data_IF_526017453543
#
_entry.id   IF_526017453543
#
_cell.length_a   1.000
_cell.length_b   1.000
_cell.length_c   1.000
_cell.angle_alpha   90.00
_cell.angle_beta   90.00
_cell.angle_gamma   90.00
#
_symmetry.space_group_name_H-M   'P 1'
#
loop_
_entity.id
_entity.type
_entity.pdbx_description
1 polymer ?
#
# COMPACT_ATOMS: atom_id res chain seq x y z
N UNK A 1 2.52 -76.78 -55.82
CA UNK A 1 2.58 -75.79 -54.11
C UNK A 1 3.22 -74.23 -54.41
N UNK A 2 3.13 -73.62 -55.08
CA UNK A 2 3.54 -72.58 -55.73
C UNK A 2 2.63 -71.09 -55.50
N UNK A 3 2.19 -70.72 -54.39
CA UNK A 3 1.58 -69.90 -53.96
C UNK A 3 1.37 -69.04 -52.63
N UNK A 4 2.14 -69.93 -51.71
CA UNK A 4 1.91 -69.21 -50.07
C UNK A 4 2.71 -68.15 -50.14
N UNK A 5 4.24 -68.17 -50.82
CA UNK A 5 5.22 -67.23 -50.24
C UNK A 5 4.62 -65.43 -50.41
N UNK A 6 4.72 -65.43 -52.24
CA UNK A 6 4.01 -64.36 -52.68
C UNK A 6 2.73 -63.70 -52.26
N UNK A 7 1.91 -64.35 -51.84
CA UNK A 7 0.47 -63.39 -51.59
C UNK A 7 0.94 -63.52 -49.96
N UNK A 8 1.54 -64.03 -49.16
CA UNK A 8 2.02 -63.53 -47.56
C UNK A 8 3.26 -61.95 -47.71
N UNK A 9 3.89 -62.01 -48.56
CA UNK A 9 4.59 -60.48 -49.23
C UNK A 9 3.61 -59.55 -49.30
N UNK A 10 2.98 -59.48 -50.21
CA UNK A 10 1.90 -58.81 -51.09
C UNK A 10 0.90 -58.32 -49.36
N UNK A 11 0.48 -59.41 -48.56
CA UNK A 11 -0.43 -58.95 -47.50
C UNK A 11 0.57 -58.25 -46.73
N UNK A 12 1.89 -58.27 -46.31
CA UNK A 12 2.87 -57.95 -45.40
C UNK A 12 2.92 -56.32 -45.84
N UNK A 13 3.14 -56.05 -47.10
CA UNK A 13 3.81 -54.77 -48.13
C UNK A 13 2.16 -53.92 -47.72
N UNK A 14 1.03 -54.50 -48.04
CA UNK A 14 -0.57 -53.83 -47.84
C UNK A 14 -0.13 -53.37 -46.29
N UNK A 15 0.01 -54.44 -45.68
CA UNK A 15 -0.29 -54.10 -43.93
C UNK A 15 0.34 -52.95 -43.36
N UNK A 16 2.13 -52.99 -44.09
CA UNK A 16 2.94 -51.78 -43.84
C UNK A 16 2.15 -50.62 -44.30
N UNK A 17 1.99 -50.64 -45.34
CA UNK A 17 1.95 -49.24 -46.43
C UNK A 17 -0.03 -48.77 -45.47
N UNK A 18 -0.79 -49.62 -45.13
CA UNK A 18 -1.65 -49.35 -44.02
C UNK A 18 -1.64 -48.55 -43.04
N UNK A 19 -0.58 -49.14 -42.14
CA UNK A 19 0.19 -49.16 -41.00
C UNK A 19 0.64 -47.40 -40.86
N UNK A 20 1.25 -47.10 -42.07
CA UNK A 20 1.90 -45.81 -42.53
C UNK A 20 0.65 -45.14 -42.75
N UNK A 21 -0.41 -45.15 -43.48
CA UNK A 21 -1.40 -44.35 -43.42
C UNK A 21 -2.00 -44.10 -42.51
N UNK A 22 -2.58 -44.80 -41.85
CA UNK A 22 -3.22 -44.99 -40.32
C UNK A 22 -2.26 -43.74 -39.62
N UNK A 23 -1.16 -44.39 -39.61
CA UNK A 23 0.15 -42.98 -38.18
C UNK A 23 0.10 -41.91 -39.21
N UNK A 24 0.39 -42.02 -39.95
CA UNK A 24 0.74 -40.16 -41.09
C UNK A 24 -0.63 -39.99 -41.14
N UNK A 25 -1.81 -40.53 -41.47
CA UNK A 25 -3.18 -39.90 -41.35
C UNK A 25 -3.71 -39.18 -40.03
N UNK A 26 -3.74 -40.75 -39.38
CA UNK A 26 -4.89 -40.82 -38.39
C UNK A 26 -3.94 -40.40 -36.55
N UNK A 27 -2.85 -40.14 -36.99
CA UNK A 27 -1.80 -39.96 -35.61
C UNK A 27 -1.38 -38.35 -35.60
N UNK A 28 -0.30 -38.75 -37.02
CA UNK A 28 0.46 -37.79 -37.13
C UNK A 28 -0.12 -36.02 -37.56
N UNK A 29 -1.06 -36.67 -38.36
CA UNK A 29 -1.46 -35.42 -39.27
C UNK A 29 -2.82 -34.59 -37.69
N UNK A 30 -3.54 -35.05 -37.00
CA UNK A 30 -4.05 -34.52 -36.14
C UNK A 30 -2.94 -34.14 -34.93
N UNK A 31 -1.86 -34.95 -34.26
CA UNK A 31 -1.28 -34.43 -33.42
C UNK A 31 -0.45 -33.43 -33.74
N UNK A 32 -0.37 -32.90 -35.00
CA UNK A 32 1.34 -31.46 -35.66
C UNK A 32 -0.04 -30.29 -35.61
N UNK A 33 -1.11 -30.80 -36.12
CA UNK A 33 -1.89 -29.44 -36.50
C UNK A 33 -3.03 -29.22 -35.31
N UNK A 34 -3.06 -30.14 -34.41
CA UNK A 34 -3.78 -29.70 -33.74
C UNK A 34 -3.17 -29.63 -32.01
N UNK A 35 -1.57 -30.24 -32.62
CA UNK A 35 -0.70 -29.91 -30.94
C UNK A 35 -0.61 -28.23 -30.55
N UNK A 36 -0.48 -28.43 -28.83
CA UNK A 36 0.00 -27.08 -29.09
C UNK A 36 1.53 -26.44 -29.26
N UNK A 37 1.13 -24.87 -29.38
CA UNK A 37 2.53 -24.69 -29.92
C UNK A 37 3.72 -24.33 -29.25
N UNK A 38 4.60 -24.53 -29.40
CA UNK A 38 6.08 -24.39 -27.86
C UNK A 38 5.66 -22.57 -27.65
N UNK A 39 5.76 -22.77 -25.93
CA UNK A 39 6.03 -21.43 -25.89
C UNK A 39 7.17 -20.69 -26.47
N UNK A 40 6.95 -19.32 -26.72
CA UNK A 40 8.00 -18.40 -27.21
C UNK A 40 8.77 -18.17 -26.08
N UNK A 41 10.16 -18.03 -26.65
CA UNK A 41 11.50 -17.43 -25.84
C UNK A 41 11.63 -16.41 -24.86
N UNK A 42 11.17 -16.12 -23.75
CA UNK A 42 11.05 -14.31 -23.23
C UNK A 42 12.84 -14.57 -23.13
N UNK A 43 13.43 -13.51 -23.52
CA UNK A 43 14.70 -12.89 -22.70
C UNK A 43 14.26 -11.53 -22.22
N UNK A 44 14.86 -11.56 -21.20
CA UNK A 44 14.63 -9.96 -20.13
C UNK A 44 16.29 -9.41 -20.93
N UNK A 45 16.38 -7.66 -21.34
CA UNK A 45 16.60 -7.14 -21.64
C UNK A 45 17.04 -6.18 -20.91
N UNK A 46 18.46 -6.23 -20.82
CA UNK A 46 19.54 -4.99 -19.56
C UNK A 46 18.85 -3.56 -20.06
N UNK A 47 17.99 -3.40 -19.16
CA UNK A 47 18.04 -1.56 -18.89
C UNK A 47 18.87 -1.05 -18.04
N UNK A 48 19.34 -0.06 -18.31
CA UNK A 48 20.32 0.77 -16.78
C UNK A 48 19.69 0.89 -16.14
N UNK A 49 20.53 0.87 -14.79
CA UNK A 49 20.19 1.13 -13.34
C UNK A 49 19.69 3.15 -13.72
N UNK A 50 18.40 3.12 -13.16
CA UNK A 50 17.85 4.31 -12.64
C UNK A 50 18.54 5.15 -11.82
N UNK A 51 19.76 6.19 -12.15
CA UNK A 51 19.90 6.79 -10.65
C UNK A 51 19.23 8.07 -10.42
N UNK A 52 18.99 8.17 -9.35
CA UNK A 52 18.19 9.36 -9.36
C UNK A 52 19.12 10.03 -8.28
N UNK A 53 18.24 11.99 -8.94
CA UNK A 53 18.94 12.97 -8.21
C UNK A 53 18.98 12.84 -7.11
N UNK A 54 18.62 12.29 -6.12
CA UNK A 54 17.73 12.83 -4.66
C UNK A 54 19.03 12.68 -3.98
N UNK A 55 18.70 13.45 -2.62
CA UNK A 55 19.83 12.90 -1.58
C UNK A 55 18.64 12.16 -0.53
N UNK A 56 19.44 12.06 0.31
CA UNK A 56 18.29 11.48 1.62
C UNK A 56 17.80 12.65 2.86
N UNK A 57 16.72 11.82 3.17
CA UNK A 57 16.05 12.78 4.22
C UNK A 57 16.87 12.93 5.35
N UNK A 58 17.14 14.62 6.06
CA UNK A 58 17.69 14.72 7.53
C UNK A 58 16.44 14.76 8.24
N UNK A 59 16.92 13.19 8.72
CA UNK A 59 16.32 12.32 10.14
C UNK A 59 17.22 12.40 11.26
N UNK A 60 16.54 13.11 12.11
CA UNK A 60 17.47 13.20 13.54
C UNK A 60 17.91 11.59 14.21
N UNK A 61 19.09 11.88 14.67
CA UNK A 61 19.75 10.75 15.51
C UNK A 61 19.23 10.30 16.77
N UNK A 62 18.81 11.45 17.61
CA UNK A 62 17.96 11.40 18.81
C UNK A 62 16.80 10.74 18.40
N UNK A 63 16.12 10.30 19.41
CA UNK A 63 14.63 9.42 19.30
C UNK A 63 14.93 8.28 18.65
N UNK A 64 13.58 8.08 18.00
CA UNK A 64 12.96 6.94 16.84
C UNK A 64 12.77 7.66 16.06
N UNK A 65 13.33 7.52 14.16
CA UNK A 65 12.16 8.88 13.46
C UNK A 65 12.24 7.81 12.45
N UNK A 66 11.12 7.79 11.89
CA UNK A 66 10.80 7.77 10.37
C UNK A 66 9.94 8.83 9.15
N UNK A 67 10.24 8.78 8.42
CA UNK A 67 9.41 9.17 7.43
C UNK A 67 8.93 8.04 5.91
N UNK A 68 8.01 8.33 5.12
CA UNK A 68 7.62 8.39 4.07
C UNK A 68 7.12 9.28 2.96
N UNK A 69 6.92 8.64 1.54
CA UNK A 69 6.29 9.63 0.80
C UNK A 69 5.27 9.28 0.57
N UNK A 70 4.25 10.30 0.08
CA UNK A 70 2.90 9.45 -0.34
C UNK A 70 3.17 9.37 -1.52
N UNK A 71 2.20 8.36 -1.74
CA UNK A 71 2.49 7.34 -3.34
C UNK A 71 1.98 8.48 -4.58
N UNK A 72 2.07 9.79 -4.71
CA UNK A 72 1.63 10.21 -5.73
C UNK A 72 2.12 10.45 -6.82
N UNK A 73 1.13 9.33 -7.88
CA UNK A 73 2.18 9.52 -9.15
C UNK A 73 1.38 11.18 -9.66
N UNK A 74 2.68 11.32 -10.30
CA UNK A 74 3.15 12.77 -10.38
C UNK A 74 1.70 13.33 -11.95
N UNK A 75 0.37 13.07 -11.44
CA UNK A 75 -0.45 13.80 -12.26
C UNK A 75 0.26 15.22 -12.69
N UNK A 76 0.15 15.83 -14.08
CA UNK A 76 0.88 16.75 -14.43
C UNK A 76 -0.18 17.57 -13.71
N UNK A 77 0.07 18.53 -13.36
CA UNK A 77 -0.06 19.74 -12.28
C UNK A 77 -0.95 20.53 -13.93
N UNK A 78 -2.82 20.22 -13.52
CA UNK A 78 -3.53 20.97 -14.61
C UNK A 78 -4.14 21.76 -13.58
N UNK A 79 -4.16 22.88 -13.28
CA UNK A 79 -4.92 24.13 -12.61
C UNK A 79 -6.45 23.96 -13.02
N UNK A 80 -7.13 23.71 -12.16
CA UNK A 80 -8.60 23.86 -12.75
C UNK A 80 -9.71 23.92 -11.73
N UNK A 81 -9.57 25.47 -10.87
CA UNK A 81 -10.76 25.40 -10.37
C UNK A 81 -11.86 25.66 -10.85
N UNK A 82 -13.18 24.33 -10.44
CA UNK A 82 -14.27 24.40 -10.47
C UNK A 82 -15.65 24.17 -10.19
N UNK A 83 -16.56 24.76 -9.03
CA UNK A 83 -17.02 24.62 -7.93
C UNK A 83 -18.47 23.81 -8.96
N UNK A 84 -18.65 22.32 -7.89
CA UNK A 84 -19.71 21.68 -8.39
C UNK A 84 -20.77 21.90 -7.68
N UNK A 85 -21.75 22.48 -8.26
CA UNK A 85 -23.13 22.77 -7.35
C UNK A 85 -23.65 21.18 -8.07
N UNK A 86 -24.94 20.82 -6.31
CA UNK A 86 -25.52 19.18 -6.60
C UNK A 86 -26.24 19.02 -7.46
N UNK A 87 -26.79 18.32 -8.44
CA UNK A 87 -27.69 17.64 -9.11
C UNK A 87 -28.07 16.28 -8.56
N UNK A 88 -29.51 15.87 -8.29
CA UNK A 88 -30.11 14.91 -7.87
C UNK A 88 -30.35 13.58 -8.16
N UNK A 89 -30.38 12.81 -7.94
CA UNK A 89 -31.46 11.39 -8.23
C UNK A 89 -31.14 10.62 -9.36
N UNK A 90 -30.63 9.29 -9.17
CA UNK A 90 -30.76 8.64 -9.83
C UNK A 90 -30.25 7.01 -8.65
N UNK A 91 -31.17 6.49 -8.58
CA UNK A 91 -31.66 5.07 -7.70
C UNK A 91 -30.44 4.09 -7.35
N UNK A 92 -30.63 3.64 -6.41
CA UNK A 92 -29.43 2.45 -5.12
C UNK A 92 -29.04 2.07 -5.60
N UNK A 93 -27.50 2.35 -5.78
CA UNK A 93 -26.29 0.52 -6.12
C UNK A 93 -25.95 0.63 -4.66
N UNK A 94 -25.83 -0.99 -4.53
CA UNK A 94 -25.69 -1.19 -3.19
C UNK A 94 -24.02 -0.62 -2.91
N UNK A 95 -24.54 -0.42 -1.11
CA UNK A 95 -22.63 0.11 -0.75
C UNK A 95 -21.65 -1.11 -1.09
N UNK A 96 -21.21 -0.55 -2.22
CA UNK A 96 -19.66 -1.54 -2.31
C UNK A 96 -18.86 -1.01 -1.20
N UNK A 97 -17.93 -2.04 -1.01
CA UNK A 97 -17.00 -1.58 0.06
C UNK A 97 -16.39 -0.69 -0.07
N UNK A 98 -16.18 0.71 0.50
CA UNK A 98 -14.92 1.50 0.39
C UNK A 98 -13.74 0.47 0.67
N UNK A 99 -13.14 0.70 -0.29
CA UNK A 99 -11.47 0.00 -0.08
C UNK A 99 -11.02 0.61 1.10
N UNK A 100 -10.40 0.11 2.25
CA UNK A 100 -9.71 0.78 3.55
C UNK A 100 -8.73 0.80 2.94
N UNK A 101 -8.26 2.67 3.46
CA UNK A 101 -6.58 2.64 3.20
C UNK A 101 -5.80 1.49 3.62
N UNK A 102 -4.83 1.72 3.19
CA UNK A 102 -3.94 0.84 3.47
C UNK A 102 -2.35 1.30 3.43
N UNK A 103 -1.89 1.33 4.48
CA UNK A 103 -0.62 1.31 4.61
C UNK A 103 0.55 0.91 3.60
N UNK A 104 1.50 2.07 3.47
CA UNK A 104 2.53 1.42 2.74
C UNK A 104 3.50 0.03 3.54
N UNK A 105 3.85 -0.48 2.65
CA UNK A 105 4.94 -1.26 3.41
C UNK A 105 6.01 -1.00 3.75
N UNK A 106 6.55 -1.92 5.21
CA UNK A 106 7.57 -1.23 5.83
C UNK A 106 8.91 -0.72 5.27
N UNK A 107 9.22 -1.39 4.01
CA UNK A 107 10.34 -1.10 3.27
C UNK A 107 10.23 0.29 2.75
N UNK A 108 8.98 0.78 2.70
CA UNK A 108 8.69 2.31 2.54
C UNK A 108 9.23 3.53 3.70
N UNK A 109 9.63 3.02 4.48
CA UNK A 109 9.55 4.35 5.81
C UNK A 109 11.20 3.75 5.76
N UNK A 110 11.54 5.44 5.60
CA UNK A 110 13.25 5.57 5.92
C UNK A 110 12.91 6.21 7.54
N UNK A 111 14.10 5.20 8.28
CA UNK A 111 14.17 5.20 10.00
C UNK A 111 15.70 5.88 10.00
N UNK A 112 15.41 6.21 10.94
CA UNK A 112 16.88 6.61 11.80
C UNK A 112 16.81 6.85 13.60
N UNK A 113 18.38 7.09 14.08
CA UNK A 113 17.79 7.25 16.04
C UNK A 113 17.96 5.59 16.08
N UNK A 114 16.97 5.02 17.18
CA UNK A 114 16.17 4.32 17.68
C UNK A 114 15.77 3.17 16.83
N UNK A 115 16.08 2.26 16.80
CA UNK A 115 15.38 0.77 15.56
C UNK A 115 14.75 0.08 16.96
N UNK A 116 14.74 -0.15 17.71
CA UNK A 116 13.76 -0.89 18.76
C UNK A 116 12.77 -0.23 19.35
N UNK A 117 11.35 -1.23 19.79
CA UNK A 117 9.99 -0.11 19.93
C UNK A 117 10.67 0.53 21.52
N UNK A 118 9.64 1.83 21.07
CA UNK A 118 9.78 2.58 22.59
C UNK A 118 8.26 3.12 22.98
N UNK A 119 8.40 4.06 24.37
CA UNK A 119 6.89 3.77 24.72
C UNK A 119 6.28 4.75 23.97
N UNK A 120 4.88 5.02 23.56
CA UNK A 120 4.14 5.66 22.22
C UNK A 120 3.44 6.91 23.23
N UNK A 121 3.52 7.06 24.18
CA UNK A 121 2.86 8.08 24.71
C UNK A 121 1.23 8.15 23.81
N UNK A 122 0.66 9.26 23.95
CA UNK A 122 -0.73 9.93 23.20
C UNK A 122 -0.62 9.31 21.96
N UNK A 123 0.57 9.10 20.72
CA UNK A 123 0.14 8.18 20.04
C UNK A 123 -0.47 7.70 19.73
N UNK A 124 -0.74 6.60 20.70
CA UNK A 124 -1.53 4.59 21.09
C UNK A 124 -2.90 5.78 20.83
N UNK A 125 -3.67 6.62 20.97
CA UNK A 125 -4.80 7.14 20.74
C UNK A 125 -5.60 6.66 19.17
N UNK A 126 -4.03 7.13 18.22
CA UNK A 126 -4.38 6.95 17.03
C UNK A 126 -4.73 5.44 16.14
N UNK A 127 -3.75 4.49 16.99
CA UNK A 127 -4.33 3.21 16.49
C UNK A 127 -5.46 2.99 17.62
N UNK A 128 -5.79 3.65 18.45
CA UNK A 128 -7.43 3.61 19.03
C UNK A 128 -8.21 3.66 18.28
N UNK A 129 -7.96 4.49 17.47
CA UNK A 129 -9.34 5.48 16.45
C UNK A 129 -8.91 4.47 15.55
N UNK A 130 -8.39 4.01 14.65
CA UNK A 130 -8.00 3.42 13.57
C UNK A 130 -8.72 1.85 13.97
N UNK A 131 -8.21 0.93 15.08
CA UNK A 131 -8.95 -0.04 15.38
C UNK A 131 -10.02 -0.30 15.48
N UNK A 132 -10.59 0.83 16.32
CA UNK A 132 -12.40 1.14 16.18
C UNK A 132 -12.67 1.31 14.89
N UNK A 133 -12.43 2.19 14.31
CA UNK A 133 -13.11 2.50 13.07
C UNK A 133 -13.03 1.36 12.28
N UNK A 134 -12.00 0.25 12.36
CA UNK A 134 -12.01 -0.94 11.48
C UNK A 134 -13.41 -1.60 11.75
N UNK A 135 -13.52 -1.68 13.44
CA UNK A 135 -14.74 -2.59 14.02
C UNK A 135 -16.34 -2.45 13.62
N UNK A 136 -16.18 -0.27 13.75
CA UNK A 136 -17.49 0.23 13.48
C UNK A 136 -17.28 2.00 12.45
N UNK A 137 -16.66 1.08 11.12
CA UNK A 137 -16.64 1.93 10.29
C UNK A 137 -17.68 3.47 10.60
N UNK A 138 -17.12 4.20 9.93
CA UNK A 138 -17.80 6.11 10.34
C UNK A 138 -17.31 6.96 9.14
N UNK A 139 -18.47 7.47 8.31
CA UNK A 139 -18.02 8.09 7.07
C UNK A 139 -17.92 9.67 7.68
N UNK A 140 -17.18 9.91 6.67
CA UNK A 140 -16.86 11.35 6.79
C UNK A 140 -17.91 12.31 7.09
N UNK A 141 -18.43 13.43 7.87
CA UNK A 141 -18.96 14.25 8.36
C UNK A 141 -20.67 14.01 8.72
N UNK A 142 -20.36 12.04 9.16
CA UNK A 142 -21.81 11.84 9.79
C UNK A 142 -21.26 11.63 11.60
N UNK A 143 -22.16 11.62 12.11
CA UNK A 143 -22.58 11.32 13.73
C UNK A 143 -21.75 9.99 14.06
N UNK A 144 -22.23 9.16 13.36
CA UNK A 144 -22.06 7.84 13.92
C UNK A 144 -23.10 7.26 15.16
N UNK A 145 -22.88 6.45 15.22
CA UNK A 145 -23.61 4.94 16.74
C UNK A 145 -23.03 5.97 17.79
N UNK A 146 -24.82 5.68 18.60
CA UNK A 146 -24.28 6.06 19.80
C UNK A 146 -23.72 5.66 21.05
N UNK A 147 -22.60 6.41 21.55
CA UNK A 147 -21.77 5.98 22.65
C UNK A 147 -22.36 6.38 24.07
N UNK A 148 -23.33 5.37 24.63
CA UNK A 148 -24.01 5.91 25.84
C UNK A 148 -22.52 5.51 27.51
N UNK A 149 -22.31 6.87 27.79
CA UNK A 149 -21.24 7.01 28.84
C UNK A 149 -22.02 6.04 30.09
N UNK A 150 -21.26 5.09 30.56
CA UNK A 150 -21.72 4.27 31.64
C UNK A 150 -21.16 5.15 33.22
N UNK A 151 -21.89 4.27 34.23
CA UNK A 151 -20.63 4.70 35.63
C UNK A 151 -19.26 4.73 35.63
N UNK A 152 -18.86 3.14 34.88
CA UNK A 152 -17.25 3.48 35.34
C UNK A 152 -16.72 4.59 33.93
N UNK A 153 -17.02 4.12 33.06
CA UNK A 153 -16.53 5.60 31.99
C UNK A 153 -16.79 6.92 32.59
N UNK A 154 -17.22 7.15 33.28
CA UNK A 154 -17.46 8.15 34.44
C UNK A 154 -16.20 8.19 35.82
N UNK A 155 -15.78 7.17 36.32
CA UNK A 155 -15.30 6.80 37.24
C UNK A 155 -13.69 6.96 36.61
N UNK A 156 -13.41 6.40 35.37
CA UNK A 156 -12.44 6.58 35.09
C UNK A 156 -11.77 8.19 34.41
N UNK A 157 -12.83 9.21 34.07
CA UNK A 157 -12.77 10.16 34.06
C UNK A 157 -12.76 11.40 35.27
N UNK A 158 -13.20 10.52 36.62
CA UNK A 158 -12.48 11.20 38.30
C UNK A 158 -11.13 10.73 38.03
N UNK A 159 -10.58 9.41 38.03
CA UNK A 159 -9.32 8.87 38.35
C UNK A 159 -8.54 10.15 37.45
N UNK A 160 -8.90 10.03 36.17
CA UNK A 160 -7.91 10.75 35.54
C UNK A 160 -7.67 12.31 35.70
N UNK A 161 -8.89 12.99 36.15
CA UNK A 161 -8.41 14.24 36.62
C UNK A 161 -7.86 14.00 38.04
N UNK A 162 -7.95 13.14 38.95
CA UNK A 162 -7.41 13.05 40.63
C UNK A 162 -5.94 12.97 40.14
N UNK A 163 -5.65 12.09 39.05
CA UNK A 163 -4.33 12.13 38.40
C UNK A 163 -3.38 12.65 37.82
N UNK A 164 -3.77 14.42 37.38
CA UNK A 164 -3.83 15.02 36.62
C UNK A 164 -3.63 14.62 34.78
N UNK A 165 -3.84 13.74 34.51
CA UNK A 165 -4.03 13.29 33.39
C UNK A 165 -4.85 13.91 32.99
N UNK A 166 -4.82 13.63 30.93
CA UNK A 166 -5.79 14.63 30.22
C UNK A 166 -6.93 13.47 30.20
N UNK A 167 -8.22 14.45 30.18
CA UNK A 167 -9.43 14.01 30.45
C UNK A 167 -10.54 15.24 29.96
N UNK A 168 -11.60 15.13 29.35
CA UNK A 168 -12.37 15.82 28.89
C UNK A 168 -13.76 14.96 30.05
N UNK A 169 -14.43 16.37 30.30
CA UNK A 169 -15.84 16.02 30.94
C UNK A 169 -16.94 15.13 29.94
N UNK A 170 -17.22 14.55 30.71
CA UNK A 170 -18.89 13.58 30.49
C UNK A 170 -19.40 12.97 31.64
N UNK A 171 -20.70 13.26 31.80
CA UNK A 171 -21.57 12.74 32.81
C UNK A 171 -22.45 10.98 32.64
N UNK A 172 -21.97 10.10 33.46
CA UNK A 172 -23.20 8.85 33.43
C UNK A 172 -24.28 9.13 32.78
N UNK A 173 -24.76 8.15 31.39
CA UNK A 173 -26.06 8.48 30.72
C UNK A 173 -26.08 9.35 29.90
N UNK A 174 -25.06 10.04 29.68
CA UNK A 174 -25.08 11.10 28.04
C UNK A 174 -24.91 10.15 27.12
N UNK A 175 -25.44 10.99 26.21
CA UNK A 175 -25.04 9.94 24.71
C UNK A 175 -24.43 10.51 23.79
N UNK A 176 -23.02 10.39 23.67
CA UNK A 176 -22.00 10.98 22.89
C UNK A 176 -21.89 10.26 21.33
N UNK A 177 -21.94 11.66 19.98
CA UNK A 177 -22.27 10.56 18.66
C UNK A 177 -20.51 9.58 18.99
N UNK A 178 -20.07 8.60 18.00
CA UNK A 178 -19.11 8.41 17.70
C UNK A 178 -18.06 9.01 17.52
N UNK A 179 -18.28 9.80 16.44
CA UNK A 179 -17.38 11.22 15.93
C UNK A 179 -17.34 12.57 16.94
N UNK A 180 -17.71 12.71 17.44
CA UNK A 180 -17.84 13.78 19.40
C UNK A 180 -16.73 12.34 19.44
N UNK A 181 -17.27 11.77 20.10
CA UNK A 181 -15.72 10.70 20.84
C UNK A 181 -14.97 10.55 20.32
N UNK A 182 -14.61 10.32 19.34
CA UNK A 182 -13.49 10.37 17.94
C UNK A 182 -12.52 11.80 18.57
N UNK A 183 -13.48 12.85 18.43
CA UNK A 183 -12.77 14.66 18.51
C UNK A 183 -12.22 14.76 19.52
N UNK A 184 -13.02 14.54 20.44
CA UNK A 184 -12.43 14.57 21.95
C UNK A 184 -11.05 13.79 22.12
N UNK A 185 -11.44 12.70 21.86
CA UNK A 185 -9.53 12.05 21.76
C UNK A 185 -8.63 12.04 21.25
N UNK A 186 -8.82 12.66 19.81
CA UNK A 186 -7.64 13.16 18.71
C UNK A 186 -7.18 14.00 18.88
N UNK A 187 -8.89 15.51 19.34
CA UNK A 187 -7.68 16.96 19.60
C UNK A 187 -7.64 17.17 20.75
N UNK A 188 -8.47 16.76 21.73
CA UNK A 188 -8.59 17.00 23.00
C UNK A 188 -7.72 15.88 24.05
N UNK A 189 -6.62 15.00 23.34
CA UNK A 189 -6.17 14.47 24.04
C UNK A 189 -6.31 12.93 25.06
N UNK A 190 -7.91 13.30 24.63
CA UNK A 190 -8.59 12.73 26.11
C UNK A 190 -8.51 11.05 26.12
N UNK A 191 -7.97 10.76 27.92
CA UNK A 191 -8.56 9.19 27.94
C UNK A 191 -9.47 8.54 28.33
N UNK A 192 -10.35 9.83 28.90
CA UNK A 192 -11.49 8.78 29.32
C UNK A 192 -12.33 8.73 28.19
N UNK A 193 -12.14 9.32 27.20
CA UNK A 193 -12.29 9.06 25.57
C UNK A 193 -12.27 7.73 25.33
N UNK A 194 -10.97 7.38 25.11
CA UNK A 194 -10.50 6.08 24.20
C UNK A 194 -10.61 5.29 25.34
N UNK A 195 -10.96 4.64 26.26
CA UNK A 195 -11.53 4.07 27.52
C UNK A 195 -12.94 3.63 27.24
N UNK A 196 -13.28 4.91 26.77
CA UNK A 196 -15.11 4.77 26.91
C UNK A 196 -15.29 4.42 25.06
N UNK A 197 -14.55 4.79 24.19
CA UNK A 197 -14.92 4.13 22.72
C UNK A 197 -14.32 3.14 22.59
N UNK A 198 -13.37 2.58 23.39
CA UNK A 198 -12.90 1.26 22.99
C UNK A 198 -13.39 -0.03 23.83
N UNK A 199 -14.03 0.45 25.32
CA UNK A 199 -15.35 -0.45 25.68
C UNK A 199 -16.52 -0.58 24.76
N UNK A 200 -17.24 0.56 24.35
CA UNK A 200 -18.21 0.86 23.44
C UNK A 200 -18.12 -0.22 22.52
N UNK A 201 -17.01 -0.40 21.40
CA UNK A 201 -16.93 -0.49 21.00
C UNK A 201 -16.43 -2.33 20.59
N UNK A 202 -15.50 -2.56 21.70
CA UNK A 202 -15.09 -3.95 22.15
C UNK A 202 -15.29 -5.03 23.39
N UNK A 203 -16.82 -4.31 24.16
CA UNK A 203 -17.02 -4.55 25.37
C UNK A 203 -16.27 -4.17 26.92
N UNK A 204 -14.86 -4.59 26.34
CA UNK A 204 -14.47 -4.52 27.34
C UNK A 204 -12.78 -3.61 26.87
N UNK A 205 -11.92 -3.29 27.75
CA UNK A 205 -10.43 -2.56 27.11
C UNK A 205 -9.32 -3.67 26.77
N UNK A 206 -9.73 -4.49 27.64
CA UNK A 206 -8.66 -6.09 27.37
C UNK A 206 -9.07 -6.76 25.73
N UNK A 207 -10.93 -6.62 25.70
CA UNK A 207 -10.98 -7.46 24.73
C UNK A 207 -10.34 -6.40 23.26
N UNK A 208 -10.61 -5.16 23.47
CA UNK A 208 -9.85 -3.80 22.59
C UNK A 208 -8.29 -4.42 22.60
N UNK A 209 -7.32 -4.54 23.46
CA UNK A 209 -6.20 -4.41 23.61
C UNK A 209 -5.68 -5.90 22.79
N UNK A 210 -6.46 -7.22 22.74
CA UNK A 210 -6.64 -8.25 21.98
C UNK A 210 -6.82 -7.94 20.71
N UNK A 211 -8.17 -7.04 20.22
CA UNK A 211 -8.42 -6.57 18.99
C UNK A 211 -7.51 -6.09 17.86
N UNK A 212 -6.18 -4.75 19.02
CA UNK A 212 -5.97 -3.76 18.37
C UNK A 212 -4.29 -5.05 18.36
N UNK A 213 -3.88 -5.66 19.29
CA UNK A 213 -2.53 -6.31 18.55
C UNK A 213 -2.76 -7.51 16.85
N UNK A 214 -4.08 -7.94 17.18
CA UNK A 214 -4.50 -8.57 16.13
C UNK A 214 -4.27 -7.87 14.88
N UNK A 215 -5.30 -6.94 15.15
CA UNK A 215 -4.96 -5.97 13.71
C UNK A 215 -3.26 -5.19 13.15
N UNK A 216 -2.54 -5.03 14.71
CA UNK A 216 -1.34 -4.54 14.13
C UNK A 216 -0.80 -5.56 13.12
N UNK A 217 -0.98 -6.85 13.77
CA UNK A 217 -0.08 -7.86 13.19
C UNK A 217 -0.24 -8.01 11.75
N UNK A 218 -2.47 -8.05 11.42
CA UNK A 218 -2.68 -8.43 10.82
C UNK A 218 -2.57 -7.19 9.10
N UNK A 219 -1.91 -6.02 9.68
CA UNK A 219 -1.37 -5.08 8.94
C UNK A 219 -0.09 -4.72 8.57
N UNK A 220 0.83 -5.77 9.32
CA UNK A 220 2.39 -6.18 8.98
C UNK A 220 3.06 -4.96 9.83
N UNK A 221 2.32 -4.46 10.75
CA UNK A 221 3.09 -3.52 11.99
C UNK A 221 3.74 -4.30 13.07
N UNK A 222 3.88 -5.47 13.21
CA UNK A 222 4.68 -6.32 13.62
C UNK A 222 5.48 -5.72 14.93
N UNK A 223 6.12 -4.42 15.27
CA UNK A 223 7.37 -4.44 16.04
C UNK A 223 6.51 -3.38 17.24
N UNK A 224 4.95 -3.45 17.04
CA UNK A 224 4.47 -2.59 17.63
C UNK A 224 3.50 -3.60 18.59
N UNK A 225 3.01 -3.14 19.59
CA UNK A 225 2.47 -4.09 20.64
C UNK A 225 1.68 -2.69 22.07
N UNK A 226 0.32 -2.83 21.53
CA UNK A 226 -0.87 -2.18 22.53
C UNK A 226 -0.83 -2.64 23.95
N UNK A 227 -1.36 -2.27 25.08
CA UNK A 227 -1.15 -2.82 26.23
C UNK A 227 -2.29 -2.29 27.17
N UNK A 228 -2.62 -0.73 26.22
CA UNK A 228 -4.19 0.17 26.82
C UNK A 228 -4.36 0.97 25.72
N UNK A 229 -5.52 1.54 26.18
CA UNK A 229 -5.93 2.68 24.83
C UNK A 229 -5.49 4.26 24.78
N UNK A 230 -4.77 4.49 25.97
CA UNK A 230 -4.35 5.52 25.70
C UNK A 230 -2.85 5.96 25.73
N UNK A 231 -2.08 5.06 25.83
CA UNK A 231 -0.86 4.88 25.84
C UNK A 231 0.32 5.64 27.01
N UNK A 232 -0.78 5.83 28.12
CA UNK A 232 0.04 6.05 29.65
C UNK A 232 0.78 5.01 30.13
N UNK A 233 0.47 3.35 29.38
CA UNK A 233 1.18 2.17 29.67
C UNK A 233 2.78 2.75 29.46
N UNK A 234 3.42 2.19 30.31
CA UNK A 234 5.03 2.25 29.32
C UNK A 234 4.96 1.12 28.23
N UNK A 235 4.06 0.35 28.33
CA UNK A 235 4.30 -1.20 28.10
C UNK A 235 3.32 -1.36 26.48
N UNK A 236 3.28 -0.34 26.07
CA UNK A 236 2.66 0.18 24.94
C UNK A 236 3.76 0.99 24.23
N UNK A 237 4.18 -0.34 23.57
CA UNK A 237 5.76 0.20 22.54
C UNK A 237 5.36 0.28 20.97
N UNK A 238 5.88 1.15 20.22
CA UNK A 238 6.65 0.93 18.91
C UNK A 238 7.17 1.68 17.89
N UNK A 239 7.59 1.14 16.47
CA UNK A 239 8.89 1.37 16.38
C UNK A 239 8.62 2.34 15.37
N UNK A 240 9.52 2.90 14.80
CA UNK A 240 8.77 4.83 14.16
C UNK A 240 8.50 4.07 12.86
N UNK A 241 9.11 3.29 11.91
CA UNK A 241 8.71 2.67 11.13
C UNK A 241 7.05 2.20 10.82
N UNK A 242 6.45 1.22 11.84
CA UNK A 242 5.10 1.21 11.82
C UNK A 242 4.35 2.42 12.29
N UNK A 243 4.99 3.48 13.04
CA UNK A 243 4.38 4.62 13.51
C UNK A 243 4.03 5.43 12.10
N UNK A 244 5.11 5.56 11.35
CA UNK A 244 4.56 6.58 10.17
C UNK A 244 3.62 6.12 9.45
N UNK A 245 3.70 4.45 9.08
CA UNK A 245 2.68 3.75 8.53
C UNK A 245 1.30 3.91 8.86
N UNK A 246 1.07 3.66 10.08
CA UNK A 246 0.16 4.67 11.07
C UNK A 246 -0.28 5.87 10.90
N UNK A 247 0.62 6.83 11.05
CA UNK A 247 0.32 8.31 10.84
C UNK A 247 -0.34 8.50 8.86
N UNK A 248 0.19 7.38 8.46
CA UNK A 248 0.16 8.00 6.67
C UNK A 248 -1.70 7.04 6.71
N UNK A 249 -2.11 5.89 7.07
CA UNK A 249 -3.32 5.42 7.22
C UNK A 249 -4.77 5.87 7.77
N UNK A 250 -4.02 6.70 9.06
CA UNK A 250 -4.67 7.95 9.58
C UNK A 250 -5.07 9.02 8.85
N UNK A 251 -4.10 9.31 8.11
CA UNK A 251 -4.20 10.54 7.50
C UNK A 251 -4.90 10.09 5.81
N UNK A 252 -5.12 8.98 5.59
CA UNK A 252 -6.14 8.59 4.61
C UNK A 252 -7.27 7.52 4.90
N UNK A 253 -7.34 7.92 6.45
CA UNK A 253 -8.98 7.42 6.95
C UNK A 253 -9.29 8.49 6.70
N UNK A 254 -10.42 8.69 5.89
CA UNK A 254 -11.50 10.26 5.37
C UNK A 254 -12.04 11.27 7.19
N UNK A 255 -12.56 10.59 7.79
CA UNK A 255 -12.97 10.87 8.99
C UNK A 255 -11.97 11.14 10.13
N UNK A 256 -10.86 10.72 9.93
CA UNK A 256 -10.02 10.99 11.25
C UNK A 256 -8.96 12.05 10.01
N UNK A 257 -8.94 12.22 9.15
CA UNK A 257 -8.16 13.17 8.06
C UNK A 257 -9.48 14.91 8.71
N UNK A 258 -10.62 14.46 8.26
CA UNK A 258 -11.29 15.76 8.47
C UNK A 258 -11.50 15.94 10.06
N UNK A 259 -11.22 15.37 11.08
CA UNK A 259 -11.30 15.57 12.26
C UNK A 259 -9.78 16.80 12.70
N UNK A 260 -8.43 16.08 12.02
CA UNK A 260 -7.70 16.57 12.61
C UNK A 260 -7.26 17.90 11.59
N UNK A 261 -8.38 17.76 10.99
CA UNK A 261 -8.60 19.52 10.24
C UNK A 261 -9.76 20.27 10.98
N UNK A 262 -10.10 19.90 11.27
CA UNK A 262 -10.40 21.30 12.73
C UNK A 262 -10.15 21.91 13.31
N UNK A 263 -9.91 23.40 13.31
CA UNK A 263 -9.62 24.07 14.54
C UNK A 263 -10.00 23.55 15.62
N UNK A 264 -9.71 24.02 17.22
CA UNK A 264 -10.53 24.21 18.22
C UNK A 264 -12.31 24.07 18.32
N UNK A 265 -12.58 23.31 18.68
CA UNK A 265 -14.03 23.08 18.49
C UNK A 265 -15.08 22.87 19.62
N UNK A 266 -16.19 22.71 19.46
CA UNK A 266 -17.05 22.21 20.35
C UNK A 266 -17.90 20.85 20.41
N UNK A 267 -17.86 20.21 21.69
CA UNK A 267 -18.57 18.53 21.33
C UNK A 267 -19.49 18.34 21.66
N UNK A 268 -20.38 17.64 22.19
CA UNK A 268 -21.19 16.99 23.33
C UNK A 268 -21.51 17.86 24.39
N UNK A 269 -22.80 18.74 24.55
CA UNK A 269 -23.15 19.47 25.59
C UNK A 269 -21.94 20.43 25.74
N UNK A 270 -22.05 21.29 24.93
CA UNK A 270 -21.09 22.44 24.76
C UNK A 270 -19.75 22.30 25.36
N UNK A 271 -18.84 21.06 25.06
CA UNK A 271 -17.77 20.96 25.71
C UNK A 271 -16.78 21.72 24.95
N UNK A 272 -15.32 22.63 25.15
CA UNK A 272 -14.62 23.14 24.29
C UNK A 272 -13.67 22.28 24.38
N UNK A 273 -13.03 21.83 22.77
CA UNK A 273 -11.91 20.94 22.70
C UNK A 273 -10.88 21.35 21.86
N UNK A 274 -10.07 21.61 22.71
CA UNK A 274 -8.43 21.96 21.93
C UNK A 274 -7.80 20.89 20.86
N UNK A 275 -8.02 21.93 19.58
CA UNK A 275 -7.18 20.60 18.55
C UNK A 275 -5.09 20.84 19.12
N UNK A 276 -4.33 19.72 20.07
CA UNK A 276 -3.22 19.68 20.31
C UNK A 276 -2.28 19.27 19.77
N UNK A 277 -2.52 19.12 18.51
CA UNK A 277 -1.79 18.16 18.19
C UNK A 277 -1.24 19.62 17.03
N UNK A 278 -1.58 20.61 17.00
CA UNK A 278 -1.32 21.66 16.05
C UNK A 278 0.14 22.05 16.42
N UNK A 279 1.16 21.78 15.54
CA UNK A 279 2.90 22.02 15.62
C UNK A 279 3.34 22.16 14.11
N UNK A 280 3.75 23.35 13.84
CA UNK A 280 4.72 24.29 12.62
C UNK A 280 3.46 24.19 11.45
N UNK A 281 2.86 24.47 11.86
CA UNK A 281 1.41 24.90 10.14
C UNK A 281 1.88 25.80 9.48
N UNK A 282 2.85 26.42 10.02
CA UNK A 282 3.59 27.78 9.00
C UNK A 282 4.60 27.20 8.03
N UNK A 283 5.00 26.26 8.44
CA UNK A 283 5.98 25.12 7.75
C UNK A 283 5.21 24.04 6.87
N UNK A 284 4.02 23.95 7.04
CA UNK A 284 2.79 23.37 6.17
C UNK A 284 2.88 22.09 7.16
N UNK A 285 3.42 21.42 8.03
CA UNK A 285 3.13 20.52 9.16
C UNK A 285 1.72 20.51 9.52
N UNK A 286 0.77 19.53 9.29
CA UNK A 286 -0.17 18.56 10.18
C UNK A 286 0.04 18.13 11.10
N UNK A 287 -0.13 18.22 12.47
CA UNK A 287 0.38 17.25 13.49
C UNK A 287 -1.17 16.01 13.84
N UNK A 288 -0.86 15.02 13.41
CA UNK A 288 -1.60 13.93 13.95
C UNK A 288 -1.97 13.63 15.45
N UNK A 289 -0.89 13.83 16.35
CA UNK A 289 -1.19 13.54 17.25
C UNK A 289 0.48 14.51 18.71
N UNK A 290 -0.08 14.88 19.39
CA UNK A 290 1.53 15.97 19.74
C UNK A 290 1.41 15.19 21.53
N UNK A 291 2.46 14.24 22.04
CA UNK A 291 2.20 13.97 23.20
C UNK A 291 2.95 14.15 24.21
N UNK A 292 3.19 14.02 25.26
CA UNK A 292 4.51 13.45 26.08
C UNK A 292 4.20 13.17 27.71
N UNK A 293 5.03 11.83 27.84
CA UNK A 293 5.08 11.49 29.26
C UNK A 293 6.71 11.09 29.38
N UNK A 294 6.93 11.11 31.14
CA UNK A 294 8.50 10.80 31.07
C UNK A 294 9.17 9.49 30.14
N UNK A 295 8.31 8.27 30.10
CA UNK A 295 8.98 7.28 30.01
C UNK A 295 9.09 7.55 28.10
N UNK A 296 8.05 8.02 27.15
CA UNK A 296 8.00 8.01 25.85
C UNK A 296 8.99 9.04 25.51
N UNK A 297 9.04 10.63 26.45
CA UNK A 297 9.23 11.58 25.88
C UNK A 297 8.68 12.37 24.94
N UNK A 298 8.91 12.84 24.21
CA UNK A 298 7.96 13.77 23.07
C UNK A 298 7.77 12.75 21.65
N UNK A 299 6.33 12.76 21.38
CA UNK A 299 6.30 12.00 20.82
C UNK A 299 5.13 12.58 19.80
N UNK A 300 5.69 12.70 18.46
CA UNK A 300 4.91 13.40 16.94
C UNK A 300 4.46 12.50 16.07
N UNK A 301 3.36 12.29 15.85
CA UNK A 301 2.51 11.78 13.88
C UNK A 301 2.32 12.83 14.00
N UNK A 302 2.59 12.99 12.01
CA UNK A 302 2.53 13.90 11.09
C UNK A 302 2.16 13.96 9.83
N UNK A 303 1.80 15.12 8.78
CA UNK A 303 2.19 14.93 7.49
C UNK A 303 2.49 16.22 7.42
N UNK A 304 3.41 16.46 6.47
CA UNK A 304 3.95 17.91 5.89
C UNK A 304 3.81 17.63 4.29
N UNK A 305 3.15 18.72 3.84
CA UNK A 305 3.32 19.67 2.48
C UNK A 305 4.49 20.00 2.53
N UNK A 306 4.97 19.92 1.18
CA UNK A 306 6.56 20.15 1.49
C UNK A 306 6.58 20.91 -0.07
N UNK A 307 7.12 22.09 -0.20
CA UNK A 307 7.14 23.03 -1.99
C UNK A 307 8.70 22.34 -2.26
N UNK A 308 8.51 21.79 -3.25
CA UNK A 308 9.45 21.43 -4.39
C UNK A 308 10.86 22.10 -4.85
N UNK A 309 11.50 22.18 -4.35
CA UNK A 309 12.51 23.17 -5.01
C UNK A 309 13.34 22.81 -6.58
N UNK A 310 12.65 23.86 -7.11
CA UNK A 310 13.14 24.27 -8.73
C UNK A 310 12.09 23.55 -9.16
N UNK A 311 10.71 23.12 -8.86
CA UNK A 311 9.61 22.46 -9.69
C UNK A 311 8.51 23.26 -8.94
N UNK A 312 7.90 23.56 -10.14
CA UNK A 312 6.21 23.19 -9.58
C UNK A 312 5.00 22.22 -9.09
N UNK A 313 5.19 22.52 -7.90
CA UNK A 313 4.52 21.18 -6.95
C UNK A 313 5.02 21.20 -5.81
N UNK A 314 4.41 20.22 -4.88
CA UNK A 314 4.19 20.09 -3.39
C UNK A 314 4.54 18.24 -3.70
N UNK A 315 5.37 17.81 -2.38
CA UNK A 315 5.09 16.67 -2.14
C UNK A 315 4.42 16.65 -0.73
N UNK A 316 3.94 15.87 -0.52
CA UNK A 316 3.27 14.67 0.99
C UNK A 316 4.05 13.98 1.68
N UNK A 317 4.15 14.10 2.53
CA UNK A 317 5.49 13.35 3.35
C UNK A 317 4.87 12.90 4.61
N UNK A 318 4.29 11.55 5.48
CA UNK A 318 4.13 11.43 6.81
C UNK A 318 5.30 10.76 7.17
N UNK A 319 5.16 10.95 8.89
CA UNK A 319 6.24 10.46 9.95
C UNK A 319 5.66 10.96 10.96
N UNK A 320 6.87 9.77 11.71
CA UNK A 320 6.87 9.77 13.23
C UNK A 320 8.30 10.56 13.65
N UNK A 321 7.97 11.13 14.66
CA UNK A 321 9.14 11.12 16.02
C UNK A 321 8.57 10.67 17.26
N UNK A 322 9.62 9.81 17.75
CA UNK A 322 9.12 9.29 18.75
C UNK A 322 10.31 9.84 19.99
N UNK A 323 10.24 9.62 20.94
CA UNK A 323 11.38 9.61 22.30
C UNK A 323 12.10 10.78 22.00
N UNK A 324 11.49 12.11 21.24
CA UNK A 324 12.55 13.65 20.98
C UNK A 324 12.38 13.83 22.68
N UNK A 325 13.52 14.65 23.00
CA UNK A 325 14.26 15.01 24.14
C UNK A 325 13.18 16.74 24.58
N UNK A 326 13.11 17.02 23.45
CA UNK A 326 12.50 18.39 23.89
C UNK A 326 12.27 19.58 22.78
N UNK A 327 11.04 20.28 23.10
CA UNK A 327 10.46 21.19 21.94
C UNK A 327 10.95 21.81 21.08
N UNK A 328 12.45 22.22 21.52
CA UNK A 328 13.10 22.94 20.11
C UNK A 328 14.11 21.49 19.65
N UNK A 329 14.37 20.83 20.27
CA UNK A 329 15.04 19.62 19.23
C UNK A 329 14.32 19.53 17.96
N UNK A 330 12.64 18.64 18.82
CA UNK A 330 11.50 18.49 17.66
C UNK A 330 11.73 19.35 16.39
N UNK A 331 11.47 20.82 16.71
CA UNK A 331 11.07 21.56 15.90
C UNK A 331 12.39 21.72 15.11
N UNK A 332 13.72 21.77 15.53
CA UNK A 332 14.74 21.57 14.73
C UNK A 332 14.98 20.75 13.66
N UNK A 333 15.11 19.73 14.25
CA UNK A 333 14.62 17.80 13.72
C UNK A 333 13.34 18.16 12.42
N UNK A 334 12.48 18.93 12.91
CA UNK A 334 11.53 18.89 11.61
C UNK A 334 11.64 19.61 10.86
N UNK A 335 12.42 20.65 10.76
CA UNK A 335 12.31 21.96 10.03
C UNK A 335 13.57 21.47 8.74
N UNK A 336 14.45 20.85 9.43
CA UNK A 336 15.60 20.03 8.48
C UNK A 336 15.12 19.31 7.97
N UNK A 337 14.39 18.21 8.60
CA UNK A 337 13.35 17.22 7.50
C UNK A 337 12.29 17.78 6.32
N UNK A 338 11.75 18.78 6.55
CA UNK A 338 11.33 20.14 5.69
C UNK A 338 11.93 20.43 4.64
N UNK A 339 13.01 21.24 5.22
CA UNK A 339 13.87 22.02 4.25
C UNK A 339 15.10 20.79 3.71
N UNK A 340 15.50 19.30 4.12
CA UNK A 340 15.58 18.81 2.91
C UNK A 340 14.70 17.95 2.21
N UNK A 341 13.67 17.72 2.36
CA UNK A 341 12.46 17.50 1.48
C UNK A 341 12.15 17.79 0.59
N UNK A 342 12.15 19.47 0.68
CA UNK A 342 11.94 21.06 -0.26
C UNK A 342 13.00 20.41 -1.41
N UNK A 343 14.54 20.35 -1.36
CA UNK A 343 15.51 20.06 -2.23
C UNK A 343 15.84 18.81 -2.64
N UNK A 344 15.79 17.66 -1.55
CA UNK A 344 16.15 16.48 -1.81
C UNK A 344 15.22 15.48 -2.70
N UNK A 345 13.80 15.57 -2.52
CA UNK A 345 12.49 15.33 -3.23
C UNK A 345 12.66 15.23 -4.61
N UNK A 346 12.64 14.43 -5.89
CA UNK A 346 12.62 14.53 -7.07
C UNK A 346 11.34 14.00 -7.80
N UNK A 347 10.76 14.05 -8.50
CA UNK A 347 10.02 13.05 -9.86
C UNK A 347 11.28 12.37 -10.62
N UNK A 348 11.01 11.10 -10.13
CA UNK A 348 12.38 10.21 -10.78
C UNK A 348 11.41 9.28 -12.06
N UNK A 349 11.16 9.27 -12.89
CA UNK A 349 10.95 8.45 -14.39
C UNK A 349 11.60 7.03 -13.81
N UNK A 350 10.74 6.07 -13.74
CA UNK A 350 11.10 4.33 -13.18
C UNK A 350 10.76 4.10 -14.80
N UNK A 351 9.89 3.97 -15.44
CA UNK A 351 9.60 4.20 -17.10
C UNK A 351 9.03 4.81 -17.66
N UNK A 352 9.13 5.47 -19.02
CA UNK A 352 8.42 5.94 -20.07
C UNK A 352 7.37 5.10 -20.44
N UNK A 353 6.33 5.59 -21.15
CA UNK A 353 5.17 4.56 -21.81
C UNK A 353 6.00 3.57 -22.86
N UNK A 354 5.77 2.41 -23.02
CA UNK A 354 6.04 1.92 -24.41
C UNK A 354 7.60 1.77 -24.06
N UNK A 355 7.89 1.59 -22.74
CA UNK A 355 9.23 1.10 -22.36
C UNK A 355 9.66 -0.73 -22.85
N UNK A 356 10.69 -1.07 -23.66
CA UNK A 356 10.39 -2.56 -23.39
C UNK A 356 11.22 -3.10 -22.64
N UNK A 357 11.01 -4.11 -22.08
CA UNK A 357 11.83 -5.06 -20.69
C UNK A 357 12.24 -6.40 -20.92
N UNK A 358 11.25 -7.29 -22.03
CA UNK A 358 10.99 -8.53 -22.53
C UNK A 358 11.11 -8.78 -23.51
N UNK A 359 11.67 -9.03 -24.35
CA UNK A 359 11.50 -9.60 -25.97
C UNK A 359 11.23 -11.63 -26.03
N UNK A 360 10.34 -11.14 -26.48
CA UNK A 360 9.41 -13.12 -26.68
C UNK A 360 10.04 -13.25 -28.79
N UNK A 361 10.77 -14.30 -28.43
CA UNK A 361 11.05 -14.96 -29.85
C UNK A 361 9.96 -16.43 -29.92
N UNK A 362 9.11 -16.53 -30.45
CA UNK A 362 7.89 -17.42 -30.95
C UNK A 362 9.16 -18.14 -32.00
N UNK A 363 8.91 -19.58 -31.44
CA UNK A 363 9.76 -21.01 -32.76
C UNK A 363 9.80 -20.52 -34.53
N UNK A 364 8.90 -20.33 -34.74
CA UNK A 364 8.76 -19.77 -36.38
C UNK A 364 9.24 -18.19 -36.23
N UNK A 365 9.96 -17.93 -35.73
CA UNK A 365 11.33 -16.59 -35.52
C UNK A 365 10.04 -15.24 -35.79
N UNK A 366 8.60 -14.93 -35.29
CA UNK A 366 7.63 -14.03 -35.05
C UNK A 366 8.35 -13.38 -33.45
N UNK A 367 8.57 -11.97 -33.41
CA UNK A 367 8.89 -11.31 -32.23
C UNK A 367 7.93 -10.57 -31.69
N UNK A 368 8.11 -10.27 -31.06
CA UNK A 368 7.27 -9.03 -30.10
C UNK A 368 7.99 -8.64 -28.67
N UNK A 369 7.41 -7.73 -27.90
CA UNK A 369 8.06 -6.88 -27.30
C UNK A 369 7.11 -6.77 -26.13
N UNK A 370 7.42 -7.30 -24.61
CA UNK A 370 6.56 -6.55 -23.50
C UNK A 370 7.11 -5.05 -22.98
N UNK A 371 6.53 -4.81 -23.24
CA UNK A 371 6.30 -2.95 -23.23
C UNK A 371 5.45 -2.17 -21.33
N UNK A 372 6.03 -1.46 -21.20
CA UNK A 372 5.24 -0.95 -19.85
C UNK A 372 4.22 0.21 -20.94
N UNK A 373 2.86 -0.29 -20.31
CA UNK A 373 1.29 0.29 -20.36
C UNK A 373 1.44 2.19 -20.37
N UNK A 374 2.39 2.78 -19.41
CA UNK A 374 1.87 3.90 -19.27
C UNK A 374 3.28 4.33 -18.19
N UNK A 375 3.70 5.64 -18.32
CA UNK A 375 4.53 6.18 -17.49
C UNK A 375 4.55 5.85 -16.44
N UNK A 376 5.61 5.27 -15.70
CA UNK A 376 5.60 5.02 -14.06
C UNK A 376 6.83 6.31 -13.65
N UNK A 377 6.16 7.10 -12.59
CA UNK A 377 7.14 8.38 -12.18
C UNK A 377 6.93 8.15 -10.67
N UNK A 378 7.59 7.95 -9.57
CA UNK A 378 7.60 8.42 -8.03
C UNK A 378 8.17 9.59 -7.69
N UNK A 379 7.86 10.02 -6.46
CA UNK A 379 9.00 10.91 -5.81
C UNK A 379 9.83 10.66 -4.93
N UNK A 380 10.72 10.33 -5.23
CA UNK A 380 11.88 9.59 -4.56
C UNK A 380 12.80 10.37 -4.25
N UNK A 381 13.18 9.77 -2.81
CA UNK A 381 14.98 10.75 -1.87
C UNK A 381 15.99 9.58 -2.42
N UNK A 382 15.87 8.59 -3.14
CA UNK A 382 16.63 7.85 -3.34
C UNK A 382 18.12 8.26 -4.12
N UNK A 383 19.31 7.91 -3.02
CA UNK A 383 20.55 8.32 -2.91
C UNK A 383 21.20 6.73 -3.91
N UNK A 384 20.70 5.43 -3.90
CA UNK A 384 20.86 4.59 -4.58
C UNK A 384 20.25 4.12 -5.86
N UNK A 385 20.99 3.51 -7.12
CA UNK A 385 20.43 2.97 -8.59
C UNK A 385 18.95 2.54 -7.93
N UNK A 386 17.85 2.57 -8.37
CA UNK A 386 17.03 2.00 -8.74
C UNK A 386 17.42 0.68 -9.52
N UNK A 387 17.02 -0.70 -8.91
CA UNK A 387 17.25 -2.05 -9.53
C UNK A 387 15.56 -1.98 -10.50
N UNK A 388 15.65 -2.94 -11.35
CA UNK A 388 14.43 -3.35 -12.09
C UNK A 388 14.81 -4.79 -12.60
N UNK A 389 13.70 -5.14 -12.16
CA UNK A 389 13.52 -7.00 -12.51
C UNK A 389 12.14 -7.30 -13.18
N UNK A 390 12.31 -7.49 -14.79
CA UNK A 390 11.65 -8.28 -15.19
C UNK A 390 11.05 -9.65 -15.14
N UNK A 391 9.81 -10.09 -14.46
CA UNK A 391 9.47 -11.32 -14.53
C UNK A 391 8.55 -11.67 -15.81
N UNK A 392 8.73 -12.31 -16.79
CA UNK A 392 7.86 -12.46 -18.36
C UNK A 392 7.11 -13.59 -17.75
N UNK A 393 5.48 -13.16 -18.46
CA UNK A 393 4.56 -14.08 -18.72
C UNK A 393 4.83 -15.77 -19.52
N UNK A 394 4.61 -16.65 -19.42
CA UNK A 394 4.47 -17.59 -20.59
C UNK A 394 3.89 -17.45 -21.22
N UNK A 395 4.07 -17.32 -22.95
CA UNK A 395 2.77 -17.09 -23.65
C UNK A 395 3.24 -18.13 -25.05
N UNK A 396 2.80 -18.65 -25.66
CA UNK A 396 2.67 -19.05 -27.23
C UNK A 396 2.46 -18.31 -28.18
N UNK A 397 0.89 -18.01 -28.32
CA UNK A 397 0.48 -16.61 -28.88
C UNK A 397 -0.65 -16.03 -28.30
N UNK A 398 -0.19 -14.76 -28.76
CA UNK A 398 -0.80 -13.41 -28.20
C UNK A 398 -1.18 -12.23 -28.81
N UNK A 399 -1.76 -11.84 -28.46
CA UNK A 399 -2.46 -9.95 -29.69
C UNK A 399 -1.60 -9.06 -28.84
N UNK A 400 -1.26 -7.97 -29.86
CA UNK A 400 -0.88 -6.77 -28.97
C UNK A 400 -1.61 -6.18 -28.00
N UNK A 401 -0.84 -5.59 -26.97
CA UNK A 401 -1.94 -5.25 -26.08
C UNK A 401 -2.34 -6.61 -24.61
N UNK A 402 -1.88 -7.53 -25.07
CA UNK A 402 -1.85 -8.83 -23.73
C UNK A 402 -0.92 -8.48 -22.97
N UNK A 403 -1.48 -9.28 -21.92
CA UNK A 403 -0.42 -9.36 -20.30
C UNK A 403 0.91 -9.81 -21.15
N UNK A 404 1.67 -9.64 -21.09
CA UNK A 404 3.27 -10.27 -21.21
C UNK A 404 4.11 -9.83 -19.85
N UNK A 405 3.81 -9.95 -18.80
CA UNK A 405 4.86 -10.23 -17.42
C UNK A 405 4.60 -8.87 -16.49
N UNK A 406 4.98 -8.47 -15.55
CA UNK A 406 5.37 -7.03 -14.60
C UNK A 406 7.01 -6.77 -14.79
N UNK A 407 7.34 -6.20 -14.44
CA UNK A 407 8.22 -5.29 -14.39
C UNK A 407 8.72 -4.88 -12.94
N UNK A 408 9.09 -5.12 -11.67
CA UNK A 408 9.38 -4.62 -10.16
C UNK A 408 10.32 -3.84 -10.25
N UNK A 409 10.09 -2.78 -9.70
CA UNK A 409 11.72 -1.46 -9.76
C UNK A 409 11.92 -0.94 -8.04
N UNK A 410 12.78 -2.18 -7.58
CA UNK A 410 13.37 -1.98 -6.52
C UNK A 410 13.96 -0.49 -5.89
N UNK A 411 12.42 -0.26 -4.85
CA UNK A 411 13.33 1.61 -4.51
C UNK A 411 13.77 0.79 -2.96
N UNK A 412 14.27 2.43 -2.18
CA UNK A 412 14.68 2.09 -1.03
C UNK A 412 13.53 2.58 -0.09
N UNK A 413 12.41 2.84 -0.33
CA UNK A 413 11.14 3.02 -0.39
C UNK A 413 10.05 1.55 -0.59
N UNK A 414 11.15 0.51 -0.81
CA UNK A 414 10.01 -0.37 -1.35
C UNK A 414 9.25 -0.56 -2.71
N UNK A 415 9.54 -1.98 -3.37
CA UNK A 415 9.20 -2.58 -4.47
C UNK A 415 8.24 -1.90 -5.18
N UNK A 416 8.21 -1.30 -6.49
CA UNK A 416 6.64 -1.06 -7.59
C UNK A 416 7.00 -1.68 -8.91
N UNK A 417 5.67 -2.35 -8.91
CA UNK A 417 5.26 -3.21 -10.04
C UNK A 417 4.66 -2.41 -11.23
N UNK A 418 5.04 -2.72 -12.10
CA UNK A 418 4.63 -2.01 -13.66
C UNK A 418 3.86 -3.23 -14.40
N UNK A 419 2.93 -3.33 -14.78
CA UNK A 419 2.07 -4.32 -15.54
C UNK A 419 3.01 -4.31 -17.12
N UNK A 420 3.01 -5.17 -17.68
CA UNK A 420 4.12 -5.24 -19.16
C UNK A 420 2.25 -5.87 -19.83
N UNK A 421 2.69 -5.36 -21.53
CA UNK A 421 1.85 -5.55 -22.66
C UNK A 421 2.39 -6.23 -23.43
N UNK A 422 2.00 -6.59 -24.38
CA UNK A 422 3.06 -7.03 -26.16
C UNK A 422 2.58 -5.81 -26.93
N UNK A 423 3.97 -5.27 -27.21
CA UNK A 423 3.56 -4.46 -28.36
C UNK A 423 3.27 -4.65 -29.65
N UNK A 424 3.53 -6.01 -29.86
CA UNK A 424 3.70 -6.91 -31.13
C UNK A 424 2.47 -8.35 -30.68
N UNK A 425 1.89 -8.53 -32.00
CA UNK A 425 1.57 -10.15 -31.69
C UNK A 425 2.12 -11.05 -32.06
N UNK A 426 2.08 -12.18 -31.14
CA UNK A 426 2.60 -13.73 -31.74
C UNK A 426 1.74 -14.36 -32.52
N UNK A 427 1.37 -14.43 -33.42
CA UNK A 427 0.44 -15.14 -34.18
C UNK A 427 0.63 -16.67 -34.61
N UNK A 428 -0.31 -17.36 -34.38
CA UNK A 428 0.01 -19.10 -35.13
C UNK A 428 0.58 -19.24 -36.54
N UNK A 429 1.66 -19.81 -36.48
CA UNK A 429 2.08 -19.69 -37.61
C UNK A 429 1.44 -20.60 -39.42
N UNK A 430 0.29 -21.02 -38.42
CA UNK A 430 -0.43 -21.90 -39.79
C UNK A 430 0.02 -23.56 -39.87
N UNK A 431 -1.14 -24.34 -40.49
CA UNK A 431 -0.68 -25.60 -40.58
C UNK A 431 0.11 -26.26 -41.44
N UNK A 432 0.91 -25.57 -42.69
CA UNK A 432 2.17 -25.81 -43.07
C UNK A 432 3.01 -25.62 -41.96
N UNK A 433 3.66 -24.88 -41.56
CA UNK A 433 4.54 -24.59 -40.21
C UNK A 433 4.50 -25.90 -39.40
N UNK A 434 3.54 -25.89 -38.78
CA UNK A 434 3.31 -26.95 -37.74
C UNK A 434 3.29 -28.65 -38.44
N UNK A 435 3.21 -28.60 -39.77
CA UNK A 435 3.77 -30.19 -40.35
C UNK A 435 4.92 -30.20 -40.72
N UNK A 436 5.36 -29.20 -40.83
CA UNK A 436 6.68 -28.92 -41.22
C UNK A 436 7.89 -28.80 -40.03
N UNK A 437 7.24 -28.74 -38.81
CA UNK A 437 8.13 -28.42 -37.68
C UNK A 437 7.49 -29.79 -36.26
N UNK A 438 7.38 -31.02 -36.97
CA UNK A 438 6.40 -31.54 -35.73
C UNK A 438 7.26 -32.20 -34.73
N UNK A 439 8.74 -32.23 -34.30
CA UNK A 439 8.89 -32.30 -33.08
C UNK A 439 9.00 -31.11 -31.88
N UNK A 440 8.63 -29.96 -32.44
CA UNK A 440 8.35 -28.53 -31.61
C UNK A 440 6.85 -28.93 -31.35
N UNK A 441 6.06 -28.95 -31.95
CA UNK A 441 4.73 -29.50 -31.47
C UNK A 441 4.52 -30.53 -30.52
N UNK A 442 5.44 -31.48 -31.03
CA UNK A 442 4.84 -32.59 -30.60
C UNK A 442 5.88 -32.51 -28.88
N UNK A 443 7.16 -31.90 -28.94
CA UNK A 443 7.75 -31.72 -27.67
C UNK A 443 7.03 -30.72 -26.96
N UNK A 444 6.04 -29.83 -27.56
CA UNK A 444 5.06 -28.67 -26.11
C UNK A 444 4.15 -29.98 -25.77
N UNK A 445 3.34 -30.65 -26.65
CA UNK A 445 2.21 -31.58 -26.23
C UNK A 445 3.20 -32.53 -25.03
N UNK A 446 4.20 -33.16 -25.11
CA UNK A 446 4.58 -33.70 -23.78
C UNK A 446 5.34 -33.32 -23.06
N UNK A 447 5.70 -31.87 -23.21
CA UNK A 447 6.08 -31.11 -21.93
C UNK A 447 5.01 -30.45 -21.55
N UNK A 448 3.67 -30.19 -21.87
CA UNK A 448 2.03 -29.40 -21.11
C UNK A 448 2.13 -30.72 -19.91
N UNK A 449 1.43 -30.10 -18.89
CA UNK A 449 1.16 -30.68 -17.63
C UNK A 449 -0.32 -31.20 -17.99
N UNK A 450 -0.15 -32.15 -17.82
CA UNK A 450 -1.82 -32.96 -18.12
C UNK A 450 -3.27 -31.99 -17.49
#
# INVERSE_FOLDING_TARGET
>A
MTSTAAHRIRRGVVIAIGAVVILGIGVYGPATLLGPLPAATARVLDTAAITPAAAAPALPSTGASGVTVADETAAAATSGAAAATPAAAGTPATPGATAQPTAPPASAVTTAGIADPVPLGGTTKIITALVVLSAHPLDAGTPGDPVVITSEDYADYVRYISESSRAVSFITNESWSERDMLIAMLLGSSNNHADALARWAFGTTEAYVTAANAWLAANGMTGTTITDTTGLSETSVGTASDLTRIAELAFETPVIAEIMALPSTTVNGNRQVQNLAVYLPDQGVTGLSLSYTDEAGLCLLYRATVPLAGADGVATIYGAMLREPDYPTLEADLTALVASASTGLKPTELAAAQTPFVEYTAAWGQTARAVTTEAESRMLWATTPVTQTATPLTLTTARSGAPAGTVTFALPEGAVDAPLTLDGSLTDPGPLWRLAHPFDVIGAFIASPG
#
